data_IF_133683553014
#
_entry.id   IF_133683553014
#
_cell.length_a   1.000
_cell.length_b   1.000
_cell.length_c   1.000
_cell.angle_alpha   90.00
_cell.angle_beta   90.00
_cell.angle_gamma   90.00
#
_symmetry.space_group_name_H-M   'P 1'
#
loop_
_entity.id
_entity.type
_entity.pdbx_description
1 polymer ?
#
# COMPACT_ATOMS: atom_id res chain seq x y z
N UNK A 1 -1.86 -10.07 13.80
CA UNK A 1 -2.11 -8.90 12.72
C UNK A 1 -2.57 -7.58 13.74
N UNK A 2 -1.42 -6.23 13.18
CA UNK A 2 -1.39 -5.32 14.48
C UNK A 2 -2.64 -4.56 14.85
N UNK A 3 -2.71 -4.25 15.51
CA UNK A 3 -4.08 -3.39 16.46
C UNK A 3 -4.13 -2.10 15.92
N UNK A 4 -3.33 -1.30 15.77
CA UNK A 4 -3.10 -0.07 14.57
C UNK A 4 -2.85 0.39 13.73
N UNK A 5 -3.78 1.26 13.12
CA UNK A 5 -3.68 1.42 11.74
C UNK A 5 -2.25 1.80 11.29
N UNK A 6 -1.77 2.35 11.81
CA UNK A 6 -0.10 2.75 11.56
C UNK A 6 0.68 1.37 11.55
N UNK A 7 0.53 0.52 12.56
CA UNK A 7 1.71 -0.68 12.06
C UNK A 7 0.82 -1.95 11.05
N UNK A 8 -0.61 -1.52 10.58
CA UNK A 8 -0.96 -2.42 10.01
C UNK A 8 -0.33 -1.93 8.47
N UNK A 9 -0.35 -0.51 8.21
CA UNK A 9 -0.12 0.02 6.83
C UNK A 9 1.28 -0.25 7.36
N UNK A 10 2.44 0.19 7.71
CA UNK A 10 3.77 -0.17 8.08
C UNK A 10 4.30 -1.51 7.59
N UNK A 11 3.60 -2.54 8.29
CA UNK A 11 3.65 -4.40 7.62
C UNK A 11 2.85 -4.45 6.24
N UNK A 12 1.88 -3.82 6.23
CA UNK A 12 1.67 -3.87 4.46
C UNK A 12 2.94 -3.33 3.56
N UNK A 13 3.40 -2.46 3.91
CA UNK A 13 4.35 -2.11 3.02
C UNK A 13 5.52 -3.25 2.86
N UNK A 14 6.03 -3.28 4.29
CA UNK A 14 7.22 -4.53 3.94
C UNK A 14 6.58 -5.82 3.37
N UNK A 15 5.85 -6.36 3.62
CA UNK A 15 5.21 -7.28 2.83
C UNK A 15 4.99 -7.19 1.62
N UNK A 16 4.56 -5.73 0.99
CA UNK A 16 4.78 -5.64 -0.62
C UNK A 16 6.04 -5.30 -0.96
N UNK A 17 6.64 -4.68 -0.41
CA UNK A 17 8.37 -4.96 -0.81
C UNK A 17 9.25 -6.31 -0.94
N UNK A 18 8.77 -7.30 -0.02
CA UNK A 18 9.47 -8.71 0.11
C UNK A 18 8.55 -9.42 -0.88
N UNK A 19 7.26 -8.93 -1.22
CA UNK A 19 6.58 -9.96 -2.02
C UNK A 19 7.27 -9.38 -3.76
N UNK A 20 7.49 -8.17 -4.39
CA UNK A 20 8.13 -7.37 -5.08
C UNK A 20 9.48 -7.84 -5.14
N UNK A 21 10.36 -8.21 -4.20
CA UNK A 21 12.06 -8.60 -4.61
C UNK A 21 11.96 -9.68 -4.35
N UNK A 22 10.87 -10.67 -4.17
CA UNK A 22 10.82 -12.26 -4.30
C UNK A 22 10.53 -12.38 -5.97
N UNK A 23 9.70 -11.71 -6.50
CA UNK A 23 9.41 -11.76 -8.13
C UNK A 23 10.09 -11.37 -8.88
N UNK A 24 11.19 -10.49 -8.35
CA UNK A 24 12.33 -9.54 -9.40
C UNK A 24 11.84 -8.49 -10.01
N UNK A 25 10.70 -7.81 -8.57
CA UNK A 25 10.72 -6.49 -8.91
C UNK A 25 11.11 -5.68 -7.86
N UNK A 26 11.07 -4.04 -8.06
CA UNK A 26 11.14 -3.14 -7.02
C UNK A 26 10.41 -2.09 -7.30
N UNK A 27 10.30 -1.40 -6.05
CA UNK A 27 9.22 -0.53 -5.64
C UNK A 27 9.37 0.91 -7.41
N UNK A 28 10.04 0.67 -7.53
CA UNK A 28 10.57 1.42 -9.07
C UNK A 28 9.48 0.85 -10.32
N UNK A 29 9.14 -0.16 -10.04
CA UNK A 29 8.19 -1.38 -11.21
C UNK A 29 7.00 -0.91 -10.58
N UNK A 30 6.42 -0.45 -9.72
CA UNK A 30 4.81 -0.09 -9.16
C UNK A 30 4.26 0.58 -10.17
N UNK A 31 3.20 0.16 -11.09
CA UNK A 31 2.65 1.21 -12.09
C UNK A 31 0.96 1.40 -11.88
N UNK A 32 1.03 0.75 -10.66
CA UNK A 32 -0.84 1.38 -10.18
C UNK A 32 -0.88 0.48 -8.72
N UNK A 33 -1.27 1.21 -7.81
CA UNK A 33 -1.62 0.80 -6.42
C UNK A 33 -3.42 1.43 -5.78
N UNK A 34 -3.85 0.21 -5.79
CA UNK A 34 -5.51 0.64 -5.16
C UNK A 34 -5.20 0.75 -3.48
N UNK A 35 -5.76 1.35 -2.91
CA UNK A 35 -5.64 1.15 -1.30
C UNK A 35 -7.36 1.39 -0.73
N UNK A 36 -7.59 0.90 -0.22
CA UNK A 36 -8.98 0.43 0.79
C UNK A 36 -8.79 0.77 1.94
N UNK A 37 -9.45 1.49 2.94
CA UNK A 37 -9.59 1.76 4.15
C UNK A 37 -11.24 1.67 4.95
N UNK A 38 -10.90 1.25 5.97
CA UNK A 38 -12.24 1.39 6.95
C UNK A 38 -12.36 2.22 7.64
N UNK A 39 -10.96 2.87 8.30
CA UNK A 39 -10.75 4.44 8.84
C UNK A 39 -10.53 5.50 8.01
N UNK A 40 -11.17 6.25 8.13
CA UNK A 40 -10.78 7.67 7.46
C UNK A 40 -9.46 7.94 7.61
N UNK A 41 -8.99 7.97 8.62
CA UNK A 41 -7.88 8.66 9.04
C UNK A 41 -6.66 7.68 8.74
N UNK A 42 -6.99 6.76 8.50
CA UNK A 42 -5.88 5.65 7.82
C UNK A 42 -5.02 6.89 6.26
N UNK A 43 -5.84 7.02 5.37
CA UNK A 43 -5.20 7.37 4.03
C UNK A 43 -4.15 8.73 4.72
N UNK A 44 -4.58 9.78 5.13
CA UNK A 44 -3.34 10.39 5.05
C UNK A 44 -2.10 9.81 5.97
N UNK A 45 -2.33 9.51 7.06
CA UNK A 45 -1.23 8.37 7.48
C UNK A 45 -0.53 7.63 6.59
N UNK A 46 -1.17 7.04 5.35
CA UNK A 46 -0.39 6.13 4.40
C UNK A 46 0.05 6.93 3.42
N UNK A 47 -0.08 8.06 3.17
CA UNK A 47 0.27 8.84 2.19
C UNK A 47 1.74 9.49 2.64
N UNK A 48 2.17 9.49 4.14
CA UNK A 48 2.95 9.48 5.03
C UNK A 48 4.10 8.59 4.96
N UNK A 49 3.44 7.17 4.98
CA UNK A 49 4.20 6.23 4.93
C UNK A 49 4.58 5.59 3.38
N UNK A 50 3.78 6.00 2.46
CA UNK A 50 4.14 6.32 1.15
C UNK A 50 5.33 6.47 0.29
N UNK A 51 5.65 8.06 1.13
CA UNK A 51 6.53 8.82 0.69
C UNK A 51 7.95 8.58 1.23
N UNK A 52 7.88 7.38 2.01
CA UNK A 52 9.11 6.84 2.20
C UNK A 52 9.45 5.71 1.49
N UNK A 53 8.85 5.29 0.83
CA UNK A 53 8.90 4.06 -0.20
C UNK A 53 9.31 4.01 -1.44
N UNK A 54 8.38 5.47 -2.03
CA UNK A 54 8.25 5.69 -3.43
C UNK A 54 8.71 7.06 -3.61
N UNK A 55 10.10 7.15 -4.41
CA UNK A 55 10.17 8.35 -5.13
C UNK A 55 9.55 9.29 -5.34
N UNK A 56 9.87 11.13 -5.32
CA UNK A 56 8.94 11.82 -6.01
C UNK A 56 9.21 11.93 -7.70
N UNK A 57 10.29 10.68 -8.19
CA UNK A 57 10.35 10.78 -9.76
C UNK A 57 9.71 9.58 -9.91
N UNK A 58 8.85 8.73 -9.41
CA UNK A 58 8.33 7.77 -9.94
C UNK A 58 6.68 7.74 -8.98
N UNK A 59 6.18 8.23 -9.77
CA UNK A 59 4.37 8.17 -8.42
C UNK A 59 3.58 7.60 -10.01
N UNK A 60 3.29 5.89 -9.43
CA UNK A 60 2.34 5.40 -10.06
C UNK A 60 0.87 5.90 -10.12
N UNK A 61 -0.28 5.17 -10.78
CA UNK A 61 -1.36 5.13 -10.85
C UNK A 61 -2.01 4.80 -9.44
N UNK A 62 -2.89 5.82 -9.01
CA UNK A 62 -3.67 5.66 -7.46
C UNK A 62 -4.90 5.59 -7.47
N UNK A 63 -5.78 4.62 -7.02
CA UNK A 63 -6.98 4.99 -6.40
C UNK A 63 -7.15 4.71 -4.83
N UNK A 64 -7.27 5.72 -4.10
CA UNK A 64 -7.57 5.95 -2.67
C UNK A 64 -9.07 5.55 -2.73
N UNK A 65 -9.89 4.40 -1.58
CA UNK A 65 -11.28 4.74 -1.63
C UNK A 65 -11.45 4.06 0.39
N UNK A 66 -12.26 4.52 0.45
CA UNK A 66 -13.10 4.13 1.90
C UNK A 66 -14.22 3.53 2.23
N UNK A 67 -13.81 2.35 2.19
CA UNK A 67 -15.12 1.30 2.53
C UNK A 67 -15.65 1.22 3.69
N UNK A 68 -16.88 0.40 3.67
CA UNK A 68 -17.86 -0.18 4.91
C UNK A 68 -17.11 -1.14 5.72
N UNK A 69 -16.35 -2.40 5.24
CA UNK A 69 -15.16 -2.91 5.77
C UNK A 69 -14.84 -4.09 4.63
N UNK A 70 -13.28 -4.84 5.21
CA UNK A 70 -12.55 -5.28 4.58
C UNK A 70 -12.78 -6.89 4.91
N UNK A 71 -12.34 -7.76 4.36
CA UNK A 71 -12.34 -9.20 4.30
C UNK A 71 -12.72 -9.79 6.43
N UNK A 72 -12.02 -9.02 6.91
CA UNK A 72 -12.27 -9.26 8.45
C UNK A 72 -12.35 -7.47 9.13
N UNK A 73 -13.22 -7.72 10.17
CA UNK A 73 -13.46 -6.13 10.74
C UNK A 73 -12.22 -5.77 11.54
N UNK A 74 -11.19 -6.39 11.99
CA UNK A 74 -10.20 -5.99 12.60
C UNK A 74 -9.18 -4.95 11.42
N UNK A 75 -9.30 -5.61 10.02
CA UNK A 75 -8.41 -4.85 8.88
C UNK A 75 -8.73 -3.73 8.16
N UNK A 76 -7.91 -2.83 8.88
CA UNK A 76 -8.11 -1.34 8.71
C UNK A 76 -7.63 -0.58 7.73
N UNK A 77 -7.09 -1.55 6.66
CA UNK A 77 -6.09 -0.95 5.21
C UNK A 77 -5.80 -2.34 5.01
N UNK A 78 -6.04 -2.29 3.02
CA UNK A 78 -5.52 -3.09 1.93
C UNK A 78 -4.80 -2.33 0.80
N UNK A 79 -4.02 -3.04 0.36
CA UNK A 79 -3.32 -2.38 -0.83
C UNK A 79 -3.50 -3.66 -1.91
N UNK A 80 -4.05 -3.19 -2.87
CA UNK A 80 -3.59 -4.04 -4.28
C UNK A 80 -2.27 -2.99 -5.33
N UNK A 81 -1.34 -4.01 -5.21
CA UNK A 81 -0.13 -3.70 -5.96
C UNK A 81 0.14 -3.97 -7.43
N UNK A 82 0.39 -3.34 -8.25
CA UNK A 82 0.76 -4.24 -9.50
C UNK A 82 1.80 -3.53 -10.27
N UNK A 83 2.71 -4.38 -10.85
CA UNK A 83 3.99 -3.74 -10.67
C UNK A 83 4.96 -4.63 -12.50
N UNK A 84 5.38 -3.78 -13.02
CA UNK A 84 5.68 -4.36 -14.55
C UNK A 84 7.11 -3.55 -14.74
N UNK A 85 7.70 -4.52 -15.58
CA UNK A 85 9.01 -4.20 -16.56
C UNK A 85 9.07 -3.65 -17.41
N UNK A 86 9.24 -2.46 -17.71
CA UNK A 86 9.84 -2.00 -19.29
C UNK A 86 10.26 -3.21 -20.22
N UNK A 87 9.71 -3.06 -21.71
CA UNK A 87 11.20 -4.06 -22.34
C UNK A 87 12.27 -3.32 -22.58
#
# INVERSE_FOLDING_TARGET
LPDSREEQDEEMWKNTVLILEDAGFGVKDIVKLNVYSTDPGALPMHAQHRAQYLDNDHIPASTWANISQLARPEILIEMETIAAKGA
#
